data_IF_947843437414
#
_entry.id   IF_947843437414
#
_cell.length_a   1.000
_cell.length_b   1.000
_cell.length_c   1.000
_cell.angle_alpha   90.00
_cell.angle_beta   90.00
_cell.angle_gamma   90.00
#
_symmetry.space_group_name_H-M   'P 1'
#
loop_
_entity.id
_entity.type
_entity.pdbx_description
1 polymer ?
#
# COMPACT_ATOMS: atom_id res chain seq x y z
N UNK A 1 -79.00 8.04 9.15
CA UNK A 1 -78.37 8.99 8.34
C UNK A 1 -77.13 9.43 9.43
N UNK A 2 -76.49 9.29 9.57
CA UNK A 2 -74.76 9.73 10.56
C UNK A 2 -73.75 10.03 9.48
N UNK A 3 -73.01 11.64 10.11
CA UNK A 3 -72.36 11.77 8.62
C UNK A 3 -71.27 11.52 9.32
N UNK A 4 -69.66 10.83 9.28
CA UNK A 4 -68.56 10.70 9.18
C UNK A 4 -67.62 12.15 8.62
N UNK A 5 -66.89 13.10 9.55
CA UNK A 5 -65.80 14.12 8.64
C UNK A 5 -64.45 13.07 7.92
N UNK A 6 -64.49 13.59 7.18
CA UNK A 6 -63.24 13.12 6.75
C UNK A 6 -62.32 14.20 6.68
N UNK A 7 -61.16 14.20 7.58
CA UNK A 7 -60.20 14.85 7.55
C UNK A 7 -59.04 14.29 6.88
N UNK A 8 -58.75 15.33 5.32
CA UNK A 8 -57.39 15.01 4.85
C UNK A 8 -56.42 15.53 5.34
N UNK A 9 -55.48 14.69 4.93
CA UNK A 9 -53.89 14.48 5.38
C UNK A 9 -53.45 15.32 4.17
N UNK A 10 -52.64 16.30 4.36
CA UNK A 10 -51.63 16.83 3.20
C UNK A 10 -50.90 16.37 3.03
N UNK A 11 -50.40 15.73 2.06
CA UNK A 11 -48.57 15.18 1.82
C UNK A 11 -48.49 16.88 1.75
N UNK A 12 -46.88 17.38 2.95
CA UNK A 12 -46.28 18.42 3.14
C UNK A 12 -45.32 18.34 1.64
N UNK A 13 -45.28 19.01 0.55
CA UNK A 13 -44.72 19.45 -0.91
C UNK A 13 -43.31 19.76 -0.18
N UNK A 14 -42.81 19.82 1.24
CA UNK A 14 -41.42 20.24 1.60
C UNK A 14 -40.48 18.86 1.64
N UNK A 15 -40.79 17.86 1.38
CA UNK A 15 -39.80 16.51 1.42
C UNK A 15 -39.17 16.45 0.08
N UNK A 16 -39.82 16.84 -0.73
CA UNK A 16 -39.38 16.47 -2.48
C UNK A 16 -38.38 17.22 -2.72
N UNK A 17 -37.98 18.82 -2.03
CA UNK A 17 -37.43 19.97 -2.43
C UNK A 17 -35.55 19.83 -2.38
N UNK A 18 -35.70 18.73 -0.97
CA UNK A 18 -34.64 18.14 -0.43
C UNK A 18 -33.68 17.60 -1.28
N UNK A 19 -34.64 16.35 -1.85
CA UNK A 19 -33.95 15.07 -2.58
C UNK A 19 -33.45 15.69 -3.92
N UNK A 20 -33.56 17.04 -4.72
CA UNK A 20 -33.03 17.19 -5.83
C UNK A 20 -31.25 18.53 -5.88
N UNK A 21 -31.30 18.39 -4.53
CA UNK A 21 -30.06 19.12 -4.01
C UNK A 21 -28.95 18.07 -4.44
N UNK A 22 -29.05 16.56 -4.40
CA UNK A 22 -28.07 15.85 -4.58
C UNK A 22 -28.22 15.86 -5.98
N UNK A 23 -27.35 16.51 -6.90
CA UNK A 23 -27.06 16.75 -7.98
C UNK A 23 -25.93 16.38 -7.88
N UNK A 24 -25.86 14.85 -8.51
CA UNK A 24 -24.82 14.37 -9.23
C UNK A 24 -23.62 15.22 -9.31
N UNK A 25 -22.34 15.04 -8.73
CA UNK A 25 -21.25 15.79 -8.15
C UNK A 25 -20.26 14.40 -9.23
N UNK A 26 -20.23 14.75 -10.36
CA UNK A 26 -19.33 13.40 -10.75
C UNK A 26 -18.40 13.23 -10.49
N UNK A 27 -18.23 12.04 -9.58
CA UNK A 27 -17.28 10.95 -9.04
C UNK A 27 -16.17 10.41 -10.13
N UNK A 28 -14.95 11.73 -10.91
CA UNK A 28 -14.30 11.43 -12.15
C UNK A 28 -13.32 11.14 -11.10
N UNK A 29 -12.59 11.32 -10.01
CA UNK A 29 -11.59 10.61 -9.66
C UNK A 29 -12.06 9.13 -8.82
N UNK A 30 -12.01 8.02 -10.16
CA UNK A 30 -11.54 6.80 -9.45
C UNK A 30 -11.03 6.90 -8.34
N UNK A 31 -11.59 6.49 -7.00
CA UNK A 31 -10.86 6.24 -5.58
C UNK A 31 -9.41 6.07 -5.26
N UNK A 32 -8.35 6.92 -5.15
CA UNK A 32 -7.12 6.50 -5.30
C UNK A 32 -6.94 4.77 -5.14
N UNK A 33 -7.17 4.24 -4.19
CA UNK A 33 -7.21 2.65 -4.27
C UNK A 33 -7.42 2.11 -5.30
N UNK A 34 -7.93 2.60 -6.24
CA UNK A 34 -8.43 1.88 -7.51
C UNK A 34 -7.39 1.96 -8.44
N UNK A 35 -6.29 2.22 -8.50
CA UNK A 35 -4.90 2.39 -9.18
C UNK A 35 -3.84 1.88 -8.43
N UNK A 36 -3.31 1.05 -9.02
CA UNK A 36 -2.06 -0.31 -8.40
C UNK A 36 -1.05 0.80 -8.28
N UNK A 37 -0.18 0.38 -7.33
CA UNK A 37 0.83 1.12 -6.78
C UNK A 37 2.44 1.64 -8.21
N UNK A 38 2.95 3.04 -7.90
CA UNK A 38 3.70 3.35 -9.14
C UNK A 38 4.92 2.69 -8.11
N UNK A 39 5.54 1.89 -8.75
CA UNK A 39 7.18 1.93 -8.15
C UNK A 39 8.36 2.53 -8.15
N UNK A 40 8.65 2.99 -7.01
CA UNK A 40 9.93 3.98 -7.22
C UNK A 40 11.25 3.29 -6.83
N UNK A 41 12.66 3.54 -7.51
CA UNK A 41 13.76 3.49 -7.03
C UNK A 41 14.56 4.68 -6.16
N UNK A 42 13.86 6.17 -6.41
CA UNK A 42 14.02 6.82 -5.84
C UNK A 42 14.61 7.30 -4.49
N UNK A 43 14.67 6.46 -3.77
CA UNK A 43 14.85 5.80 -2.20
C UNK A 43 16.12 4.67 -2.38
N UNK A 44 16.21 4.26 -3.41
CA UNK A 44 17.16 3.13 -3.25
C UNK A 44 18.46 2.92 -2.94
N UNK A 45 18.70 2.69 -1.77
CA UNK A 45 20.51 2.67 -1.35
C UNK A 45 21.05 1.42 -2.24
N UNK A 46 21.89 1.71 -2.95
CA UNK A 46 22.93 1.05 -3.87
C UNK A 46 24.29 0.71 -3.02
N UNK A 47 24.24 1.02 -2.26
CA UNK A 47 25.38 0.90 -1.18
C UNK A 47 24.53 -0.32 -0.20
N UNK A 48 23.76 -1.09 -0.23
CA UNK A 48 23.23 -2.12 0.56
C UNK A 48 22.56 -3.07 -0.14
N UNK A 49 22.35 -2.69 -1.76
CA UNK A 49 21.63 -3.94 -2.12
C UNK A 49 22.38 -4.32 -3.68
N UNK A 50 21.48 -5.71 -3.86
CA UNK A 50 22.41 -6.84 -4.08
C UNK A 50 21.82 -6.97 -5.21
N UNK A 51 20.89 -6.18 -6.26
CA UNK A 51 19.62 -6.64 -7.22
C UNK A 51 20.78 -7.66 -8.35
N UNK A 52 21.99 -7.01 -8.84
CA UNK A 52 22.60 -8.02 -9.42
C UNK A 52 23.41 -8.65 -9.12
N UNK A 53 23.59 -8.97 -7.94
CA UNK A 53 23.62 -10.48 -7.36
C UNK A 53 23.04 -11.68 -7.17
N UNK A 54 21.28 -11.14 -7.07
CA UNK A 54 20.17 -12.11 -6.82
C UNK A 54 20.44 -13.07 -7.81
N UNK A 55 20.63 -14.22 -7.08
CA UNK A 55 20.35 -15.47 -7.40
C UNK A 55 19.21 -16.06 -8.57
N UNK A 56 19.20 -16.82 -9.55
CA UNK A 56 18.17 -17.60 -10.51
C UNK A 56 16.11 -16.77 -9.63
N UNK A 57 16.31 -18.00 -8.98
CA UNK A 57 15.08 -17.99 -7.99
C UNK A 57 14.24 -16.87 -7.52
N UNK A 58 15.50 -16.37 -6.53
CA UNK A 58 15.03 -15.31 -6.23
C UNK A 58 15.29 -13.73 -6.87
N UNK A 59 15.99 -13.38 -8.00
CA UNK A 59 15.60 -12.18 -9.27
C UNK A 59 14.41 -12.37 -9.75
N UNK A 60 13.85 -13.89 -9.77
CA UNK A 60 12.37 -14.01 -10.75
C UNK A 60 11.24 -13.70 -9.82
N UNK A 61 11.69 -14.15 -8.56
CA UNK A 61 10.58 -14.03 -7.10
C UNK A 61 10.42 -12.43 -6.87
N UNK A 62 11.63 -11.61 -7.05
CA UNK A 62 11.58 -9.98 -6.70
C UNK A 62 10.69 -9.63 -8.02
N UNK A 63 11.37 -9.69 -8.96
CA UNK A 63 10.14 -9.15 -10.23
C UNK A 63 9.05 -9.79 -10.30
N UNK A 64 8.66 -10.89 -10.26
CA UNK A 64 7.35 -10.90 -10.27
C UNK A 64 6.43 -10.50 -8.59
N UNK A 65 7.45 -9.92 -7.56
CA UNK A 65 6.29 -9.80 -6.37
C UNK A 65 6.17 -7.91 -7.33
N UNK A 66 7.40 -7.34 -7.58
CA UNK A 66 7.26 -5.96 -7.89
C UNK A 66 6.69 -5.82 -8.88
N UNK A 67 6.45 -6.84 -10.34
CA UNK A 67 5.04 -6.35 -11.49
C UNK A 67 3.73 -7.06 -10.17
N UNK A 68 3.70 -8.09 -9.53
CA UNK A 68 2.07 -8.41 -8.52
C UNK A 68 1.75 -6.65 -8.01
N UNK A 69 2.85 -6.17 -7.43
CA UNK A 69 2.83 -4.63 -6.77
C UNK A 69 2.25 -3.59 -7.94
N UNK A 70 3.02 -3.62 -8.75
CA UNK A 70 2.27 -2.76 -10.02
C UNK A 70 0.80 -2.68 -10.70
N UNK A 71 0.51 -4.11 -10.79
CA UNK A 71 -0.36 -4.57 -11.26
C UNK A 71 -1.62 -5.22 -10.92
N UNK A 72 -1.66 -5.81 -9.71
CA UNK A 72 -2.50 -6.73 -9.22
C UNK A 72 -2.79 -6.07 -7.57
N UNK A 73 -1.98 -5.18 -7.23
CA UNK A 73 -2.23 -4.68 -5.64
C UNK A 73 -2.86 -2.97 -5.51
N UNK A 74 -4.49 -3.17 -5.20
CA UNK A 74 -5.33 -2.11 -5.36
C UNK A 74 -5.39 -1.59 -3.60
N UNK A 75 -6.65 -2.39 -3.12
CA UNK A 75 -6.45 -1.82 -1.41
C UNK A 75 -5.07 -2.80 -0.99
N UNK A 76 -5.24 -2.21 0.61
CA UNK A 76 -3.78 -3.23 1.24
C UNK A 76 -4.48 -4.62 1.26
N UNK A 77 -5.67 -4.93 1.43
CA UNK A 77 -6.49 -5.65 1.06
C UNK A 77 -5.50 -7.24 0.12
N UNK A 78 -5.17 -6.47 -0.70
CA UNK A 78 -4.67 -7.30 -2.48
C UNK A 78 -3.77 -7.75 -1.33
N UNK A 79 -2.59 -7.43 -1.16
CA UNK A 79 -1.13 -8.03 -0.28
C UNK A 79 -1.72 -9.42 -0.17
N UNK A 80 -2.40 -9.63 0.60
CA UNK A 80 -2.78 -11.02 1.50
C UNK A 80 -3.16 -11.71 0.34
N UNK A 81 -4.24 -11.50 -0.44
CA UNK A 81 -4.38 -12.05 -1.77
C UNK A 81 -3.46 -12.86 -2.57
N UNK A 82 -2.59 -11.62 -3.15
CA UNK A 82 -1.64 -12.18 -3.89
C UNK A 82 -0.47 -13.10 -3.37
N UNK A 83 -0.29 -13.15 -2.44
CA UNK A 83 0.85 -13.64 -1.60
C UNK A 83 1.77 -13.00 -0.73
N UNK A 84 1.63 -11.46 -1.07
CA UNK A 84 2.84 -10.62 -0.83
C UNK A 84 2.96 -10.27 0.63
N UNK A 85 3.89 -10.87 1.37
CA UNK A 85 3.93 -10.69 2.73
C UNK A 85 4.38 -9.35 2.93
N UNK A 86 3.30 -8.58 3.87
CA UNK A 86 4.17 -6.93 4.43
C UNK A 86 4.68 -7.43 5.95
N UNK A 87 5.76 -7.17 6.77
CA UNK A 87 6.39 -7.53 7.68
C UNK A 87 6.65 -6.00 8.32
N UNK A 88 6.08 -5.21 9.18
CA UNK A 88 6.61 -4.10 9.72
C UNK A 88 8.20 -4.20 10.06
N UNK A 89 8.76 -3.49 10.00
CA UNK A 89 10.57 -3.57 10.19
C UNK A 89 10.37 -2.52 11.64
N UNK A 90 10.82 -3.09 12.85
CA UNK A 90 11.67 -1.73 13.87
C UNK A 90 12.94 -0.92 13.53
N UNK A 91 12.54 0.02 14.01
CA UNK A 91 13.96 0.85 14.34
C UNK A 91 14.80 0.39 14.87
N UNK A 92 15.45 -0.62 14.77
CA UNK A 92 16.49 -1.43 15.67
C UNK A 92 18.05 -1.57 14.92
N UNK A 93 18.59 -2.14 15.80
CA UNK A 93 20.05 -1.30 15.19
C UNK A 93 20.77 -1.80 13.52
N UNK A 94 20.58 -2.48 13.12
CA UNK A 94 20.89 -2.83 11.61
C UNK A 94 20.35 -2.43 10.63
N UNK A 95 19.05 -2.22 10.90
CA UNK A 95 18.38 -1.88 10.20
C UNK A 95 18.02 -0.16 10.16
N UNK A 96 19.02 0.36 11.01
CA UNK A 96 18.94 2.10 10.60
C UNK A 96 19.87 2.48 9.83
N UNK A 97 20.89 1.54 9.15
CA UNK A 97 20.85 1.75 7.63
C UNK A 97 20.00 2.13 6.82
N UNK A 98 19.30 1.51 6.46
CA UNK A 98 18.19 1.53 5.62
C UNK A 98 17.21 2.23 6.09
N UNK A 99 17.24 3.58 6.76
CA UNK A 99 16.68 4.50 7.15
C UNK A 99 17.62 5.94 6.81
N UNK A 100 18.43 5.72 6.13
CA UNK A 100 19.43 6.44 5.89
C UNK A 100 18.70 7.16 4.65
N UNK A 101 17.74 8.38 4.57
CA UNK A 101 17.77 9.67 3.69
C UNK A 101 16.55 9.28 3.72
N UNK A 102 15.55 8.59 4.35
CA UNK A 102 14.25 8.51 4.72
C UNK A 102 13.64 9.46 5.82
N UNK A 103 12.62 10.24 5.85
CA UNK A 103 11.80 11.08 6.98
C UNK A 103 11.92 10.53 7.87
N UNK A 104 11.44 11.12 9.33
CA UNK A 104 11.57 10.40 10.76
C UNK A 104 10.17 9.85 10.32
N UNK A 105 9.83 9.29 11.18
CA UNK A 105 8.69 8.65 11.24
C UNK A 105 7.28 7.67 10.22
N UNK A 106 8.68 7.46 9.35
CA UNK A 106 7.88 6.68 7.70
C UNK A 106 8.47 4.99 8.65
N UNK A 107 7.52 3.90 8.78
CA UNK A 107 7.55 2.75 8.94
C UNK A 107 7.92 2.25 7.69
N UNK A 108 9.33 1.45 7.69
CA UNK A 108 9.60 0.13 7.03
C UNK A 108 9.13 -0.94 6.69
N UNK A 109 9.17 -1.34 5.76
CA UNK A 109 8.45 -2.86 5.72
C UNK A 109 8.90 -3.82 4.59
N UNK A 110 9.61 -4.61 5.30
CA UNK A 110 10.07 -5.72 4.21
C UNK A 110 9.07 -7.15 3.56
N UNK A 111 9.21 -7.64 2.20
CA UNK A 111 8.59 -8.57 1.81
C UNK A 111 9.85 -9.86 1.69
N UNK A 112 9.05 -10.62 1.85
CA UNK A 112 9.79 -12.09 1.73
C UNK A 112 10.21 -12.31 0.70
N UNK A 113 11.12 -12.54 -0.09
CA UNK A 113 11.03 -13.54 -1.29
C UNK A 113 10.94 -14.91 -1.48
N UNK A 114 12.61 -15.07 -0.97
CA UNK A 114 12.78 -16.85 -0.98
C UNK A 114 13.82 -16.96 0.07
N UNK A 115 13.81 -17.45 1.20
CA UNK A 115 14.94 -17.92 1.86
C UNK A 115 15.19 -16.84 3.03
N UNK A 116 16.54 -15.84 2.57
CA UNK A 116 17.08 -14.94 3.66
C UNK A 116 16.53 -13.48 2.31
N UNK A 117 16.13 -13.61 1.30
CA UNK A 117 16.07 -12.58 0.39
C UNK A 117 15.05 -11.71 1.02
N UNK A 118 15.31 -10.73 0.79
CA UNK A 118 13.98 -9.47 1.08
C UNK A 118 14.30 -7.99 0.43
N UNK A 119 12.76 -8.07 -0.34
CA UNK A 119 12.83 -6.67 -0.20
C UNK A 119 12.24 -5.72 0.97
N UNK A 120 12.97 -4.43 0.76
CA UNK A 120 13.22 -3.59 1.91
C UNK A 120 12.05 -2.37 0.98
N UNK A 121 11.23 -1.64 1.48
CA UNK A 121 10.33 -0.51 1.19
C UNK A 121 9.47 -0.08 2.57
N UNK A 122 8.94 1.18 2.01
CA UNK A 122 7.86 1.91 2.63
C UNK A 122 7.11 2.16 1.26
N UNK A 123 5.77 2.53 1.51
CA UNK A 123 4.64 3.49 0.57
C UNK A 123 3.92 4.32 1.02
N UNK A 124 3.34 5.35 0.31
CA UNK A 124 3.21 6.70 1.19
C UNK A 124 1.55 6.69 0.47
N UNK A 125 0.20 6.64 0.72
CA UNK A 125 -0.96 7.13 0.89
C UNK A 125 -1.24 8.41 0.82
N UNK A 126 -1.87 9.15 0.32
CA UNK A 126 -2.79 8.14 -1.09
C UNK A 126 -2.23 8.46 -2.28
N UNK A 127 -0.72 8.82 -2.80
CA UNK A 127 -0.37 8.66 -3.52
C UNK A 127 0.29 7.40 -4.54
N UNK A 128 -0.03 6.31 -3.50
CA UNK A 128 0.23 4.80 -3.73
C UNK A 128 1.57 4.69 -4.41
N UNK A 129 2.41 5.03 -4.21
CA UNK A 129 3.95 4.81 -4.78
C UNK A 129 4.62 3.82 -3.66
N UNK A 130 5.26 3.01 -4.38
CA UNK A 130 5.94 1.84 -3.22
C UNK A 130 7.42 2.26 -3.53
N UNK A 131 7.97 3.31 -3.05
CA UNK A 131 9.29 3.14 -2.53
C UNK A 131 10.02 1.72 -2.06
N UNK A 132 11.09 1.31 -3.35
CA UNK A 132 11.87 0.43 -3.07
C UNK A 132 13.40 1.00 -2.42
N UNK A 133 13.85 0.17 -1.09
CA UNK A 133 14.90 1.01 -0.20
C UNK A 133 16.04 -0.01 -0.52
N UNK A 134 15.63 -1.36 -0.64
CA UNK A 134 16.90 -2.10 -0.96
C UNK A 134 16.03 -3.30 -1.46
N UNK A 135 16.81 -4.27 -2.47
CA UNK A 135 16.91 -5.75 -2.48
C UNK A 135 18.32 -6.66 -2.18
N UNK A 136 17.63 -7.53 -1.21
CA UNK A 136 18.89 -8.26 -0.54
C UNK A 136 19.25 -9.97 -0.88
N UNK A 137 20.28 -10.68 -1.80
CA UNK A 137 20.04 -11.36 -1.40
C UNK A 137 20.35 -12.45 -0.63
N UNK A 138 20.76 -11.90 0.74
CA UNK A 138 20.98 -12.17 2.02
C UNK A 138 19.82 -11.62 2.61
N UNK A 139 19.71 -11.93 4.02
CA UNK A 139 19.16 -10.86 5.45
C UNK A 139 20.12 -10.20 5.60
N UNK A 140 19.89 -9.01 6.15
CA UNK A 140 20.84 -8.60 6.72
C UNK A 140 21.16 -9.33 8.01
N UNK A 141 22.64 -9.60 7.97
CA UNK A 141 23.34 -10.08 9.30
C UNK A 141 22.96 -9.62 10.42
N UNK A 142 22.73 -9.68 11.83
CA UNK A 142 22.00 -9.92 12.65
C UNK A 142 23.04 -10.18 13.68
N UNK A 143 23.74 -10.72 13.45
CA UNK A 143 25.16 -10.96 14.01
C UNK A 143 25.98 -9.58 14.25
N UNK A 144 25.84 -9.63 16.01
CA UNK A 144 26.65 -9.06 16.63
C UNK A 144 27.82 -9.95 16.40
N UNK A 145 28.75 -9.31 15.15
CA UNK A 145 30.14 -9.96 15.76
C UNK A 145 31.02 -8.78 16.63
N UNK A 146 31.20 -8.88 18.22
CA UNK A 146 31.49 -8.43 19.04
C UNK A 146 32.99 -8.93 18.92
N UNK A 147 34.06 -7.95 17.99
CA UNK A 147 35.63 -8.26 18.49
C UNK A 147 36.20 -7.70 19.13
#
# INVERSE_FOLDING_TARGET
MTDIPKQATEPSDEIDKLSQIAQELPQDTEAPEAIPYVISFAKYNERMCEISELGGNKAKRAIETLKTIGTKIRPEADFQRNYVDRIPMRYDSEYKKLYRGIAEGIELKEIKLQQRARIFYFDIEPERTFYVVAITENHLETDKVRR
#
